data_IF_018702665357
#
_entry.id   IF_018702665357
#
_cell.length_a   1.000
_cell.length_b   1.000
_cell.length_c   1.000
_cell.angle_alpha   90.00
_cell.angle_beta   90.00
_cell.angle_gamma   90.00
#
_symmetry.space_group_name_H-M   'P 1'
#
loop_
_entity.id
_entity.type
_entity.pdbx_description
1 polymer ?
#
# COMPACT_ATOMS: atom_id res chain seq x y z
N UNK A 1 39.11 -19.64 -60.40
CA UNK A 1 38.08 -18.79 -59.75
C UNK A 1 37.27 -20.16 -59.17
N UNK A 2 36.81 -20.17 -57.80
CA UNK A 2 35.26 -20.14 -57.16
C UNK A 2 35.31 -19.65 -55.79
N UNK A 3 35.20 -18.77 -55.57
CA UNK A 3 35.03 -18.31 -54.00
C UNK A 3 33.74 -19.08 -53.82
N UNK A 4 33.69 -19.62 -52.21
CA UNK A 4 32.84 -20.51 -51.53
C UNK A 4 32.63 -19.52 -50.02
N UNK A 5 32.16 -18.27 -50.17
CA UNK A 5 31.42 -17.33 -49.15
C UNK A 5 30.78 -18.55 -48.53
N UNK A 6 31.26 -19.05 -46.83
CA UNK A 6 30.12 -19.67 -45.93
C UNK A 6 29.11 -18.71 -45.19
N UNK A 7 28.61 -18.02 -45.67
CA UNK A 7 27.10 -17.27 -44.47
C UNK A 7 27.01 -17.97 -43.04
N UNK A 8 27.72 -17.83 -42.64
CA UNK A 8 27.35 -18.04 -40.63
C UNK A 8 26.28 -17.09 -40.42
N UNK A 9 24.56 -17.51 -40.45
CA UNK A 9 24.26 -16.42 -39.62
C UNK A 9 24.38 -16.53 -38.11
N UNK A 10 24.98 -15.22 -37.85
CA UNK A 10 24.41 -14.54 -36.27
C UNK A 10 23.64 -14.58 -35.68
N UNK A 11 23.40 -15.28 -34.91
CA UNK A 11 22.17 -15.85 -33.63
C UNK A 11 22.12 -13.94 -33.07
N UNK A 12 21.35 -13.48 -33.01
CA UNK A 12 21.38 -12.16 -32.67
C UNK A 12 20.02 -13.04 -31.35
N UNK A 13 20.98 -12.92 -30.28
CA UNK A 13 20.21 -13.22 -28.64
C UNK A 13 19.57 -11.80 -28.57
N UNK A 14 18.58 -12.08 -29.18
CA UNK A 14 17.94 -11.02 -28.73
C UNK A 14 17.39 -11.33 -26.69
N UNK A 15 18.18 -10.68 -25.66
CA UNK A 15 18.08 -10.43 -24.24
C UNK A 15 16.30 -9.91 -24.66
N UNK A 16 15.29 -10.75 -24.08
CA UNK A 16 14.78 -10.17 -23.21
C UNK A 16 14.76 -9.66 -22.04
N UNK A 17 15.00 -8.25 -22.40
CA UNK A 17 14.84 -7.59 -21.06
C UNK A 17 13.47 -7.69 -20.65
N UNK A 18 13.56 -8.72 -19.04
CA UNK A 18 12.57 -8.40 -18.50
C UNK A 18 12.51 -7.36 -17.87
N UNK A 19 11.71 -6.43 -18.38
CA UNK A 19 10.70 -5.21 -17.97
C UNK A 19 9.88 -5.56 -16.52
N UNK A 20 10.42 -5.94 -15.56
CA UNK A 20 9.66 -5.84 -14.70
C UNK A 20 8.99 -4.34 -14.02
N UNK A 21 7.90 -4.08 -14.42
CA UNK A 21 6.64 -3.25 -14.21
C UNK A 21 7.17 -2.96 -12.90
N UNK A 22 8.04 -1.84 -12.60
CA UNK A 22 8.24 -1.54 -11.39
C UNK A 22 6.95 -0.37 -11.16
N UNK A 23 6.18 -0.86 -10.20
CA UNK A 23 4.92 -0.62 -10.02
C UNK A 23 5.51 0.79 -9.42
N UNK A 24 4.44 1.66 -9.59
CA UNK A 24 4.99 3.24 -9.40
C UNK A 24 4.84 3.61 -7.83
N UNK A 25 6.22 3.58 -7.49
CA UNK A 25 6.41 4.10 -6.16
C UNK A 25 5.42 5.19 -5.50
N UNK A 26 4.62 4.91 -4.20
CA UNK A 26 3.67 6.11 -4.21
C UNK A 26 3.51 6.08 -2.83
N UNK A 27 4.15 7.01 -2.01
CA UNK A 27 3.78 7.68 -0.93
C UNK A 27 1.92 7.13 0.14
N UNK A 28 1.83 7.16 0.91
CA UNK A 28 0.78 6.66 1.40
C UNK A 28 -0.16 8.15 1.93
N UNK A 29 -0.33 9.01 1.59
CA UNK A 29 -0.25 10.66 1.56
C UNK A 29 -1.56 11.36 0.99
N UNK A 30 -1.82 11.93 1.37
CA UNK A 30 -3.61 12.56 0.83
C UNK A 30 -3.54 14.12 1.34
N UNK A 31 -3.82 14.50 0.45
CA UNK A 31 -4.15 16.23 0.50
C UNK A 31 -5.94 16.43 0.71
N UNK A 32 -6.00 16.61 1.66
CA UNK A 32 -7.71 16.85 2.10
C UNK A 32 -7.75 18.04 2.05
N UNK A 33 -8.63 19.13 1.14
CA UNK A 33 -9.44 20.60 1.42
C UNK A 33 -10.54 20.49 2.11
N UNK A 34 -11.26 21.07 3.17
CA UNK A 34 -12.17 21.27 3.68
C UNK A 34 -13.08 22.34 3.28
N UNK A 35 -13.94 22.25 2.94
CA UNK A 35 -15.45 23.54 2.85
C UNK A 35 -15.19 24.55 3.75
N UNK A 36 -14.97 25.47 3.55
CA UNK A 36 -14.74 26.92 3.90
C UNK A 36 -15.79 27.15 5.38
N UNK A 37 -16.88 26.78 4.99
CA UNK A 37 -18.35 26.58 6.12
C UNK A 37 -18.16 25.61 7.01
N UNK A 38 -17.20 24.63 6.72
CA UNK A 38 -17.45 23.38 7.66
C UNK A 38 -16.83 23.63 9.07
N UNK A 39 -16.76 22.87 9.74
CA UNK A 39 -16.38 22.90 11.34
C UNK A 39 -14.58 22.50 10.93
N UNK A 40 -14.44 21.27 10.20
CA UNK A 40 -13.25 21.29 9.75
C UNK A 40 -12.47 22.11 9.35
N UNK A 41 -12.80 22.88 8.18
CA UNK A 41 -12.89 24.03 7.41
C UNK A 41 -12.35 25.21 8.38
N UNK A 42 -12.83 25.67 9.29
CA UNK A 42 -12.76 26.15 10.22
C UNK A 42 -11.48 25.79 11.28
N UNK A 43 -11.59 25.22 11.62
CA UNK A 43 -10.44 24.69 12.46
C UNK A 43 -9.03 24.14 11.33
N UNK A 44 -9.04 24.09 10.25
CA UNK A 44 -7.59 24.09 9.32
C UNK A 44 -7.31 25.39 9.18
N UNK A 45 -8.18 26.57 9.14
CA UNK A 45 -7.92 28.15 9.05
C UNK A 45 -7.07 28.47 10.23
N UNK A 46 -8.18 28.61 11.40
CA UNK A 46 -7.53 28.56 12.65
C UNK A 46 -5.92 28.32 13.06
N UNK A 47 -5.79 26.35 12.80
CA UNK A 47 -4.23 26.01 12.33
C UNK A 47 -3.35 26.92 12.08
N UNK A 48 -3.71 26.88 10.56
CA UNK A 48 -2.78 28.01 9.50
C UNK A 48 -2.57 29.34 10.13
N UNK A 49 -3.81 29.99 11.08
CA UNK A 49 -2.92 31.55 11.19
C UNK A 49 -2.46 31.90 12.84
N UNK A 50 -2.62 30.45 13.75
CA UNK A 50 -2.19 30.83 14.88
C UNK A 50 -1.10 30.05 15.15
N UNK A 51 -0.87 28.86 14.94
CA UNK A 51 0.41 27.87 14.75
C UNK A 51 0.32 27.17 13.74
N UNK A 52 0.87 27.01 12.74
CA UNK A 52 0.80 25.89 11.33
C UNK A 52 1.67 24.89 12.02
N UNK A 53 2.53 25.01 12.55
CA UNK A 53 3.16 23.29 13.02
C UNK A 53 2.51 22.49 13.86
N UNK A 54 1.62 23.25 15.33
CA UNK A 54 0.58 22.88 16.32
C UNK A 54 -0.49 21.88 15.62
N UNK A 55 0.06 20.43 15.30
CA UNK A 55 -1.09 20.02 14.59
C UNK A 55 -2.08 18.98 16.04
N UNK A 56 -1.55 19.07 16.99
CA UNK A 56 -2.08 18.34 18.33
C UNK A 56 -3.77 18.77 18.18
N UNK A 57 -4.11 19.80 18.06
CA UNK A 57 -5.56 20.17 17.79
C UNK A 57 -6.24 19.48 16.93
N UNK A 58 -5.62 18.50 16.14
CA UNK A 58 -6.19 17.86 14.72
C UNK A 58 -6.90 16.70 15.79
N UNK A 59 -7.04 16.57 16.97
CA UNK A 59 -7.38 14.86 17.62
C UNK A 59 -8.65 14.39 17.31
N UNK A 60 -9.71 15.74 17.38
CA UNK A 60 -11.11 15.53 17.26
C UNK A 60 -11.55 15.04 15.68
N UNK A 61 -10.53 16.03 14.95
CA UNK A 61 -10.58 15.69 13.68
C UNK A 61 -10.62 14.55 12.82
N UNK A 62 -9.22 14.04 13.16
CA UNK A 62 -8.87 12.85 13.02
C UNK A 62 -9.78 11.51 13.70
N UNK A 63 -10.16 11.93 14.82
CA UNK A 63 -11.18 10.60 15.42
C UNK A 63 -12.43 10.65 14.40
N UNK A 64 -13.32 11.89 13.98
CA UNK A 64 -14.35 11.89 13.04
C UNK A 64 -14.02 11.29 11.53
N UNK A 65 -12.78 11.86 11.08
CA UNK A 65 -12.41 11.15 9.83
C UNK A 65 -12.20 9.46 9.94
N UNK A 66 -11.74 9.10 10.99
CA UNK A 66 -11.90 7.76 10.89
C UNK A 66 -12.84 6.99 11.06
N UNK A 67 -13.63 7.41 11.42
CA UNK A 67 -15.08 7.15 11.97
C UNK A 67 -15.85 7.01 10.67
N UNK A 68 -15.61 8.32 9.81
CA UNK A 68 -16.14 8.28 8.40
C UNK A 68 -15.49 7.73 7.41
N UNK A 69 -14.49 6.88 7.56
CA UNK A 69 -13.80 6.55 6.07
C UNK A 69 -12.88 4.89 6.90
N UNK A 70 -13.24 4.93 8.24
CA UNK A 70 -13.06 3.45 8.34
C UNK A 70 -11.53 2.99 8.86
N UNK A 71 -10.67 4.15 8.42
CA UNK A 71 -8.75 3.93 8.65
C UNK A 71 -8.45 5.58 9.22
N UNK A 72 -7.30 4.99 9.80
CA UNK A 72 -6.30 6.23 10.77
C UNK A 72 -5.65 6.91 9.66
N UNK A 73 -5.94 8.45 9.93
CA UNK A 73 -5.02 9.15 9.58
C UNK A 73 -4.00 10.43 10.25
N UNK A 74 -3.10 10.28 9.77
CA UNK A 74 -1.85 11.09 10.86
C UNK A 74 -1.82 12.24 10.39
N UNK A 75 -2.35 13.61 10.73
CA UNK A 75 -1.92 14.63 10.10
C UNK A 75 -0.24 15.23 9.50
N UNK A 76 0.50 15.57 8.81
CA UNK A 76 1.63 15.68 8.62
C UNK A 76 1.85 17.18 8.69
N UNK A 77 0.88 18.37 8.07
CA UNK A 77 1.11 19.34 7.85
C UNK A 77 -0.26 20.14 7.03
N UNK A 78 -0.24 21.43 7.69
CA UNK A 78 -1.60 22.48 6.71
C UNK A 78 -0.58 22.87 5.55
N UNK A 79 -1.29 23.17 4.53
CA UNK A 79 -0.45 24.31 3.37
C UNK A 79 -0.79 25.33 3.52
N UNK A 80 -0.26 26.62 2.66
CA UNK A 80 -0.63 27.92 2.76
C UNK A 80 -2.00 28.26 1.84
N UNK A 81 -2.17 26.66 1.10
CA UNK A 81 -3.67 26.58 0.43
C UNK A 81 -5.05 26.11 1.09
N UNK A 82 -4.50 26.18 2.72
CA UNK A 82 -5.64 25.50 3.89
C UNK A 82 -6.23 24.27 3.48
N UNK A 83 -5.05 23.64 3.05
CA UNK A 83 -4.78 21.77 2.68
C UNK A 83 -4.40 21.04 3.69
N UNK A 84 -5.05 19.68 4.43
CA UNK A 84 -4.35 18.96 5.50
C UNK A 84 -3.51 18.28 4.75
N UNK A 85 -2.65 17.93 4.62
CA UNK A 85 -1.80 16.90 4.07
C UNK A 85 -1.77 15.29 5.49
N UNK A 86 -2.03 14.88 5.00
CA UNK A 86 -1.91 13.29 6.20
C UNK A 86 -1.66 11.97 5.32
N UNK A 87 -1.33 11.71 6.45
CA UNK A 87 -0.27 9.98 5.80
C UNK A 87 -1.05 9.08 6.38
N UNK A 88 -0.90 7.95 5.78
CA UNK A 88 -2.21 6.82 6.34
C UNK A 88 -0.51 5.59 6.70
N UNK A 89 -0.41 5.17 8.07
CA UNK A 89 0.16 4.61 8.70
C UNK A 89 -0.04 3.20 8.28
N UNK A 90 1.34 2.42 7.45
CA UNK A 90 0.93 1.23 7.41
C UNK A 90 0.71 -0.33 8.21
N UNK A 91 1.96 -0.09 9.44
CA UNK A 91 1.70 -0.90 10.43
C UNK A 91 0.39 -1.12 10.55
N UNK A 92 0.04 -0.29 11.31
CA UNK A 92 -1.62 -0.75 11.88
C UNK A 92 -2.81 -1.24 10.83
N UNK A 93 -2.20 -1.36 9.47
CA UNK A 93 -3.80 -2.04 8.72
C UNK A 93 -2.93 -3.53 8.49
N UNK A 94 -1.34 -3.85 8.37
CA UNK A 94 -0.99 -4.76 8.79
C UNK A 94 -1.18 -5.36 9.96
N UNK A 95 -1.17 -5.19 11.00
CA UNK A 95 -1.46 -5.47 12.43
C UNK A 95 -2.92 -6.00 12.25
N UNK A 96 -3.80 -5.07 12.07
CA UNK A 96 -5.38 -5.70 11.74
C UNK A 96 -5.62 -6.87 10.88
N UNK A 97 -4.60 -7.00 9.90
CA UNK A 97 -4.55 -7.94 9.23
C UNK A 97 -3.94 -9.40 9.59
N UNK A 98 -2.93 -9.13 10.35
CA UNK A 98 -2.05 -9.99 11.01
C UNK A 98 -3.28 -10.74 12.44
N UNK A 99 -3.87 -10.02 13.23
CA UNK A 99 -4.97 -10.40 14.66
C UNK A 99 -5.92 -11.32 13.80
N UNK A 100 -6.35 -10.87 12.30
CA UNK A 100 -7.00 -11.81 11.87
C UNK A 100 -6.59 -13.40 11.84
N UNK A 101 -5.62 -12.99 10.73
CA UNK A 101 -5.00 -14.37 10.46
C UNK A 101 -4.79 -15.16 11.33
N UNK A 102 -3.97 -14.57 12.10
CA UNK A 102 -3.29 -15.45 13.51
C UNK A 102 -4.20 -16.58 14.24
N UNK A 103 -5.73 -16.01 14.33
CA UNK A 103 -7.23 -17.24 14.50
C UNK A 103 -7.35 -17.73 13.39
N UNK A 104 -6.66 -17.89 12.36
CA UNK A 104 -7.67 -19.17 11.79
C UNK A 104 -6.74 -20.34 11.89
N UNK A 105 -6.96 -21.63 12.01
CA UNK A 105 -7.12 -22.98 12.03
C UNK A 105 -5.79 -23.34 11.09
N UNK A 106 -5.73 -22.54 10.10
CA UNK A 106 -4.88 -23.31 8.87
C UNK A 106 -3.47 -22.62 9.19
N UNK A 107 -3.41 -21.47 9.82
CA UNK A 107 -1.78 -20.57 9.91
C UNK A 107 -1.40 -21.23 11.33
N UNK A 108 -0.22 -21.65 10.86
CA UNK A 108 0.64 -21.70 11.68
C UNK A 108 1.19 -20.48 12.92
N UNK A 109 2.10 -19.75 11.72
CA UNK A 109 2.48 -18.63 12.54
C UNK A 109 2.14 -16.68 11.42
N UNK A 110 2.42 -15.68 12.18
CA UNK A 110 2.46 -14.41 11.30
C UNK A 110 3.66 -13.63 12.24
N UNK A 111 4.47 -13.13 11.36
CA UNK A 111 5.40 -12.44 11.37
C UNK A 111 4.89 -10.81 10.70
N UNK A 112 5.50 -9.59 11.37
CA UNK A 112 5.76 -8.56 10.54
C UNK A 112 7.22 -7.85 10.17
N UNK A 113 7.78 -8.25 9.01
CA UNK A 113 8.72 -8.32 8.01
C UNK A 113 9.23 -6.46 7.91
N UNK A 114 9.94 -5.36 8.49
CA UNK A 114 9.99 -4.36 7.76
C UNK A 114 11.06 -4.83 6.69
N UNK A 115 10.58 -4.05 5.50
CA UNK A 115 11.28 -4.32 4.13
C UNK A 115 12.42 -3.35 4.29
N UNK A 116 12.19 -1.94 3.71
CA UNK A 116 13.14 -0.89 4.01
C UNK A 116 12.40 0.18 4.62
N UNK A 117 13.29 1.16 5.65
CA UNK A 117 13.43 2.48 6.11
C UNK A 117 13.61 3.35 5.32
N UNK A 118 13.73 3.42 4.44
CA UNK A 118 14.68 4.70 3.81
C UNK A 118 13.61 5.22 2.23
N UNK A 119 12.90 4.79 2.03
CA UNK A 119 11.95 4.81 0.91
C UNK A 119 10.18 5.31 1.11
N UNK A 120 10.22 6.03 1.25
CA UNK A 120 8.70 6.31 1.93
C UNK A 120 7.51 6.07 1.04
N UNK A 121 7.64 5.80 -0.15
CA UNK A 121 7.25 5.10 -1.72
C UNK A 121 7.01 3.59 -1.81
N UNK A 122 7.96 2.85 -1.23
CA UNK A 122 7.64 1.72 -1.11
C UNK A 122 7.44 1.06 -0.05
N UNK A 123 6.94 -0.35 0.14
CA UNK A 123 6.19 -0.65 1.05
C UNK A 123 7.06 -1.16 2.21
N UNK A 124 7.09 -0.50 3.47
CA UNK A 124 7.24 -0.37 4.55
C UNK A 124 7.77 -1.46 5.52
N UNK A 125 6.66 -2.33 5.06
CA UNK A 125 6.32 -3.85 6.13
C UNK A 125 6.05 -4.68 5.37
N UNK A 126 6.17 -5.94 5.46
CA UNK A 126 5.56 -7.07 4.96
C UNK A 126 5.02 -8.11 6.28
N UNK A 127 3.72 -8.47 5.87
CA UNK A 127 3.22 -9.30 6.86
C UNK A 127 3.52 -10.92 6.19
N UNK A 128 4.30 -11.79 6.68
CA UNK A 128 4.66 -12.87 6.53
C UNK A 128 3.66 -14.18 7.13
N UNK A 129 2.78 -14.56 6.81
CA UNK A 129 1.63 -15.49 6.98
C UNK A 129 2.71 -17.37 6.32
N UNK A 130 2.38 -18.08 7.42
CA UNK A 130 3.18 -19.10 7.62
C UNK A 130 1.83 -20.39 7.50
N UNK A 131 1.68 -21.24 6.74
CA UNK A 131 0.92 -22.02 6.77
C UNK A 131 1.08 -23.59 7.64
N UNK A 132 0.14 -24.38 8.34
CA UNK A 132 0.59 -25.69 8.54
C UNK A 132 1.03 -26.47 7.11
N UNK A 133 1.97 -27.60 7.44
CA UNK A 133 2.64 -27.92 6.24
C UNK A 133 1.53 -28.75 5.52
N UNK A 134 0.15 -29.69 6.42
CA UNK A 134 -0.79 -29.80 5.90
C UNK A 134 -1.57 -29.60 5.38
N UNK A 135 -1.78 -27.94 5.25
CA UNK A 135 -2.85 -27.28 4.76
C UNK A 135 -3.03 -26.91 3.37
N UNK A 136 -3.65 -26.87 2.34
CA UNK A 136 -4.20 -26.70 1.15
C UNK A 136 -2.96 -25.16 0.35
N UNK A 137 -2.95 -24.37 1.66
CA UNK A 137 -2.65 -23.41 1.15
C UNK A 137 -0.76 -23.50 0.91
N UNK A 138 -0.07 -24.47 1.54
CA UNK A 138 0.94 -24.73 1.79
C UNK A 138 1.28 -25.11 1.06
N UNK A 139 0.90 -26.20 -0.10
CA UNK A 139 0.99 -27.05 -1.51
C UNK A 139 0.77 -26.14 -2.32
N UNK A 140 0.18 -24.84 -2.44
CA UNK A 140 0.22 -23.58 -3.27
C UNK A 140 1.30 -22.74 -3.06
N UNK A 141 1.73 -22.18 -1.94
CA UNK A 141 2.95 -21.05 -2.17
C UNK A 141 4.12 -22.00 -2.39
N UNK A 142 4.62 -23.31 -1.84
CA UNK A 142 5.47 -24.10 -2.23
C UNK A 142 6.05 -24.38 -4.01
N UNK A 143 4.78 -24.36 -4.84
CA UNK A 143 4.56 -24.48 -5.59
C UNK A 143 4.87 -22.46 -6.79
N UNK A 144 4.40 -22.04 -6.13
CA UNK A 144 4.47 -20.46 -6.80
C UNK A 144 5.43 -19.71 -6.14
N UNK A 145 6.43 -20.14 -5.36
CA UNK A 145 7.48 -19.83 -5.14
C UNK A 145 8.84 -20.25 -5.96
N UNK A 146 8.47 -21.12 -6.97
CA UNK A 146 9.45 -21.48 -7.87
C UNK A 146 8.52 -21.53 -9.43
N UNK A 147 7.55 -21.23 -9.32
CA UNK A 147 6.51 -20.87 -10.95
C UNK A 147 5.81 -20.06 -10.19
N UNK A 148 6.28 -18.68 -11.29
CA UNK A 148 5.46 -17.45 -11.36
C UNK A 148 3.69 -17.47 -11.62
N UNK A 149 3.94 -18.72 -12.75
CA UNK A 149 2.46 -19.01 -13.35
C UNK A 149 1.11 -19.42 -12.32
N UNK A 150 1.87 -18.85 -10.87
CA UNK A 150 0.88 -19.15 -9.89
C UNK A 150 0.38 -18.31 -9.08
N UNK A 151 1.07 -16.76 -9.80
CA UNK A 151 1.22 -15.60 -8.77
C UNK A 151 -0.47 -15.25 -8.82
N UNK A 152 -0.79 -15.47 -9.70
CA UNK A 152 -2.86 -14.98 -10.16
C UNK A 152 -3.19 -15.94 -8.90
N UNK A 153 -2.65 -17.17 -8.75
CA UNK A 153 -3.61 -18.23 -7.35
C UNK A 153 -3.32 -17.26 -5.96
N UNK A 154 -1.93 -16.96 -6.04
CA UNK A 154 -1.29 -16.24 -4.76
C UNK A 154 -1.73 -14.95 -4.54
N UNK A 155 -1.94 -14.45 -5.57
CA UNK A 155 -2.82 -12.77 -5.16
C UNK A 155 -4.37 -13.27 -4.77
N UNK A 156 -5.30 -14.35 -5.24
CA UNK A 156 -6.26 -14.56 -5.07
C UNK A 156 -6.80 -14.95 -3.84
N UNK A 157 -5.67 -16.05 -3.32
CA UNK A 157 -5.72 -16.53 -1.88
C UNK A 157 -5.44 -15.16 -1.09
N UNK A 158 -4.80 -14.27 -1.07
CA UNK A 158 -4.56 -13.33 -0.27
C UNK A 158 -6.11 -12.25 -0.16
N UNK A 159 -6.33 -12.10 -1.19
CA UNK A 159 -7.41 -11.33 -1.40
C UNK A 159 -8.64 -12.32 -0.50
N UNK A 160 -9.16 -13.27 -0.97
CA UNK A 160 -9.65 -14.36 0.20
C UNK A 160 -9.54 -13.99 1.46
N UNK A 161 -8.22 -14.18 2.05
CA UNK A 161 -7.66 -14.48 3.38
C UNK A 161 -8.00 -13.00 4.25
N UNK A 162 -7.71 -11.66 2.83
CA UNK A 162 -7.76 -10.45 3.96
C UNK A 162 -9.38 -9.68 3.52
N UNK A 163 -9.99 -10.70 3.06
CA UNK A 163 -11.54 -9.60 2.38
C UNK A 163 -12.26 -9.06 3.87
N UNK A 164 -12.17 -9.53 4.53
CA UNK A 164 -12.98 -8.90 5.77
C UNK A 164 -12.20 -7.48 6.36
N UNK A 165 -10.82 -7.47 6.45
CA UNK A 165 -10.52 -6.21 6.55
C UNK A 165 -10.42 -4.90 6.31
N UNK A 166 -10.94 -4.75 5.16
CA UNK A 166 -11.33 -3.59 4.26
C UNK A 166 -9.58 -3.31 3.40
N UNK A 167 -8.85 -3.41 3.84
CA UNK A 167 -6.58 -3.45 3.31
C UNK A 167 -6.82 -3.98 1.88
N UNK A 168 -6.70 -3.15 1.40
CA UNK A 168 -6.77 -3.54 -0.42
C UNK A 168 -4.98 -4.60 0.01
N UNK A 169 -4.53 -5.48 -0.80
CA UNK A 169 -3.01 -6.25 -0.28
C UNK A 169 -2.87 -6.29 -1.54
N UNK A 170 -1.47 -6.82 -1.48
CA UNK A 170 -0.76 -7.68 -2.68
C UNK A 170 -0.26 -8.52 -2.00
N UNK A 171 -0.28 -9.63 -2.84
CA UNK A 171 0.17 -11.37 -2.21
C UNK A 171 1.54 -12.36 -2.71
N UNK A 172 2.40 -12.24 -2.10
CA UNK A 172 3.10 -12.90 -2.41
C UNK A 172 4.06 -14.21 -2.08
N UNK A 173 4.48 -15.62 -2.76
CA UNK A 173 5.08 -16.20 -2.23
C UNK A 173 6.59 -16.02 -1.70
N UNK A 174 6.58 -17.00 -0.77
CA UNK A 174 7.83 -16.40 0.44
C UNK A 174 8.29 -17.93 1.01
N UNK A 175 9.92 -17.79 0.60
CA UNK A 175 10.29 -19.32 1.23
C UNK A 175 10.08 -19.77 1.81
N UNK A 176 9.98 -21.62 2.12
CA UNK A 176 9.20 -22.00 3.07
C UNK A 176 7.70 -22.17 3.49
N UNK A 177 7.02 -22.36 2.08
CA UNK A 177 5.76 -21.85 1.64
C UNK A 177 5.01 -20.93 2.56
N UNK A 178 5.91 -19.98 2.72
CA UNK A 178 5.12 -18.60 3.61
C UNK A 178 4.03 -17.96 2.44
N UNK A 179 3.22 -16.93 2.25
CA UNK A 179 2.64 -15.82 1.96
C UNK A 179 2.95 -14.65 2.26
N UNK A 180 3.69 -13.49 1.58
CA UNK A 180 4.34 -12.40 1.84
C UNK A 180 2.37 -11.64 1.55
N UNK A 181 2.17 -10.51 2.31
CA UNK A 181 1.28 -9.48 2.50
C UNK A 181 1.76 -8.09 2.66
N UNK A 182 1.81 -7.42 1.80
CA UNK A 182 2.00 -5.58 1.33
C UNK A 182 0.54 -5.50 0.97
N UNK A 183 0.62 -4.13 1.53
CA UNK A 183 -0.50 -2.78 1.16
C UNK A 183 -0.33 -2.96 -0.23
N UNK A 184 -1.67 -2.82 -0.73
CA UNK A 184 -1.50 -2.03 -1.93
C UNK A 184 -1.93 -0.69 -1.97
N UNK A 185 -1.05 0.25 -1.92
CA UNK A 185 -1.15 1.17 -1.40
C UNK A 185 -1.55 2.07 -2.38
N UNK A 186 -1.87 1.98 -3.71
CA UNK A 186 -2.37 2.38 -5.02
C UNK A 186 -3.62 1.94 -4.95
N UNK A 187 -4.09 1.12 -4.98
CA UNK A 187 -5.67 0.53 -4.57
C UNK A 187 -6.48 1.24 -3.40
N UNK A 188 -5.53 1.13 -1.81
CA UNK A 188 -6.12 1.69 -1.01
C UNK A 188 -5.72 3.51 -1.19
N UNK A 189 -5.14 4.06 -1.43
CA UNK A 189 -5.20 6.06 -1.75
C UNK A 189 -6.21 5.47 -2.89
N UNK A 190 -6.72 4.92 -3.93
CA UNK A 190 -8.26 5.09 -4.81
C UNK A 190 -9.19 5.51 -3.79
N UNK A 191 -9.25 4.44 -2.90
CA UNK A 191 -10.48 3.85 -2.32
C UNK A 191 -10.53 4.90 -1.10
N UNK A 192 -9.53 5.36 -0.25
CA UNK A 192 -9.54 6.81 0.66
C UNK A 192 -9.68 8.09 -0.06
N UNK A 193 -9.27 8.19 -0.84
CA UNK A 193 -9.75 9.45 -1.62
C UNK A 193 -11.02 9.62 -2.27
N UNK A 194 -11.85 7.98 -2.90
CA UNK A 194 -12.98 8.24 -3.09
C UNK A 194 -14.32 8.40 -2.45
N UNK A 195 -13.54 7.76 -0.84
CA UNK A 195 -14.53 7.96 0.35
C UNK A 195 -14.41 9.39 1.17
N UNK A 196 -13.36 10.20 0.85
CA UNK A 196 -12.71 11.33 1.71
C UNK A 196 -13.75 12.36 0.90
N UNK A 197 -13.59 12.41 -1.15
CA UNK A 197 -14.42 12.99 -1.89
C UNK A 197 -16.13 12.67 -1.58
N UNK A 198 -16.41 11.70 -0.85
CA UNK A 198 -17.95 11.81 -0.53
C UNK A 198 -18.32 12.66 0.62
N UNK A 199 -17.02 12.62 1.65
CA UNK A 199 -17.94 13.36 2.86
C UNK A 199 -18.58 14.60 2.31
N UNK A 200 -19.43 15.81 3.09
CA UNK A 200 -20.03 16.28 2.96
C UNK A 200 -19.39 17.25 2.81
N UNK A 201 -18.23 17.52 3.61
CA UNK A 201 -17.27 18.80 4.41
C UNK A 201 -16.17 19.00 3.67
N UNK A 202 -16.01 18.29 2.83
CA UNK A 202 -14.56 17.63 1.66
C UNK A 202 -15.24 18.91 0.20
N UNK A 203 -14.21 19.72 0.39
CA UNK A 203 -14.18 20.16 -1.24
C UNK A 203 -13.77 19.55 -2.33
N UNK A 204 -12.54 18.62 -1.85
CA UNK A 204 -11.72 17.47 -2.75
C UNK A 204 -10.54 16.77 -1.81
N UNK A 205 -10.73 15.50 -2.48
CA UNK A 205 -9.32 14.99 -1.72
C UNK A 205 -8.26 14.15 -2.47
N UNK A 206 -6.73 14.44 -2.87
CA UNK A 206 -6.50 14.00 -3.82
C UNK A 206 -4.87 12.91 -2.97
N UNK A 207 -4.44 12.39 -3.69
CA UNK A 207 -3.47 11.09 -3.32
C UNK A 207 -1.98 12.63 -3.40
N UNK A 208 -1.08 12.39 -2.61
CA UNK A 208 -0.22 13.06 -2.63
C UNK A 208 0.78 12.55 -4.01
N UNK A 209 1.19 13.20 -5.28
CA UNK A 209 1.80 12.51 -6.12
C UNK A 209 2.86 13.39 -6.25
N UNK A 210 3.05 14.38 -5.49
CA UNK A 210 4.38 15.58 -5.58
C UNK A 210 5.98 14.86 -5.21
N UNK A 211 6.52 14.71 -5.95
CA UNK A 211 7.93 14.32 -6.23
C UNK A 211 8.55 15.04 -5.25
N UNK A 212 8.94 15.04 -3.81
CA UNK A 212 10.05 15.17 -3.24
C UNK A 212 11.28 14.25 -3.50
N UNK A 213 12.01 14.85 -4.35
CA UNK A 213 13.76 14.20 -4.17
C UNK A 213 13.81 14.84 -3.06
N UNK A 214 14.27 13.66 -1.93
CA UNK A 214 14.95 14.11 -0.98
C UNK A 214 16.31 14.00 -1.18
N UNK A 215 16.81 15.31 -1.39
CA UNK A 215 18.26 15.48 -1.32
C UNK A 215 19.48 15.08 0.01
#
# INVERSE_FOLDING_TARGET
MIAVALLACGMLLVAAADTKLSSPSIALEIIVKFSRDSDAGRRIDGILKDHPEDLSRLGDLQEQLRQSIGFMLTPVRVTSGRELLVRIPEDPLLERIKESLSKRPEVLNTELIAIQDENPRLAESMLLVRFHPSADESALLNKAYAEAVYAGRVQALALQLCAASDVPVLGSAQAGAGLGLTVDRYALLEKLVTRLNNLADVDYAQANSTVQLMK
#
